data_IF_282590601878
#
_entry.id   IF_282590601878
#
_cell.length_a   1.000
_cell.length_b   1.000
_cell.length_c   1.000
_cell.angle_alpha   90.00
_cell.angle_beta   90.00
_cell.angle_gamma   90.00
#
_symmetry.space_group_name_H-M   'P 1'
#
loop_
_entity.id
_entity.type
_entity.pdbx_description
1 polymer ?
#
# COMPACT_ATOMS: atom_id res chain seq x y z
N UNK A 1 -2.18 10.82 0.92
CA UNK A 1 -2.01 11.11 2.56
C UNK A 1 -1.08 9.73 3.36
N UNK A 2 -1.51 8.83 2.94
CA UNK A 2 -0.85 7.44 2.83
C UNK A 2 0.29 7.11 2.98
N UNK A 3 0.72 7.13 1.64
CA UNK A 3 2.09 7.17 0.60
C UNK A 3 3.30 8.36 1.76
N UNK A 4 2.56 9.03 2.22
CA UNK A 4 3.50 9.99 3.08
C UNK A 4 3.82 9.22 4.76
N UNK A 5 3.36 8.67 5.19
CA UNK A 5 2.76 8.03 6.18
C UNK A 5 3.87 7.23 6.61
N UNK A 6 3.55 5.66 5.24
CA UNK A 6 4.24 5.10 4.83
C UNK A 6 5.49 5.52 4.64
N UNK A 7 6.26 6.70 4.02
CA UNK A 7 7.54 7.05 4.04
C UNK A 7 7.99 7.14 5.40
N UNK A 8 7.17 7.64 6.09
CA UNK A 8 7.79 7.96 7.29
C UNK A 8 7.97 7.44 8.47
N UNK A 9 6.71 5.85 8.42
CA UNK A 9 7.47 4.47 9.18
C UNK A 9 8.36 4.06 9.10
N UNK A 10 8.54 4.00 7.22
CA UNK A 10 10.07 3.60 6.41
C UNK A 10 11.63 4.09 7.46
N UNK A 11 11.47 5.43 7.03
CA UNK A 11 12.44 6.39 7.65
C UNK A 11 12.39 6.06 9.77
N UNK A 12 11.51 6.07 10.21
CA UNK A 12 11.46 5.30 11.27
C UNK A 12 12.06 3.73 11.82
N UNK A 13 11.17 2.83 11.15
CA UNK A 13 12.02 1.55 11.18
C UNK A 13 13.47 1.66 10.75
N UNK A 14 13.83 2.07 9.72
CA UNK A 14 15.53 2.19 9.66
C UNK A 14 16.24 3.04 10.53
N UNK A 15 15.82 4.39 11.14
CA UNK A 15 16.73 4.77 12.22
C UNK A 15 16.53 3.73 13.42
N UNK A 16 15.48 3.43 14.08
CA UNK A 16 15.39 2.42 15.14
C UNK A 16 16.70 1.03 14.77
N UNK A 17 16.48 0.67 13.48
CA UNK A 17 17.69 -0.21 13.02
C UNK A 17 19.11 0.04 13.47
N UNK A 18 19.24 1.41 13.30
CA UNK A 18 20.67 1.89 13.04
C UNK A 18 21.09 1.78 14.94
N UNK A 19 19.85 2.48 15.42
CA UNK A 19 19.79 2.78 16.99
C UNK A 19 20.43 1.08 17.65
N UNK A 20 19.73 0.32 17.36
CA UNK A 20 19.73 -0.96 18.34
C UNK A 20 20.99 -1.81 17.79
N UNK A 21 21.71 -1.80 16.27
CA UNK A 21 23.03 -2.50 15.86
C UNK A 21 24.56 -1.73 16.16
N UNK A 22 24.40 -1.32 17.48
CA UNK A 22 25.91 -0.28 17.68
C UNK A 22 27.17 -0.69 17.14
N UNK A 23 27.18 -1.51 16.57
CA UNK A 23 28.39 -2.30 15.83
C UNK A 23 28.41 -2.43 14.47
N UNK A 24 27.29 -2.34 13.76
CA UNK A 24 26.70 -2.49 12.50
C UNK A 24 25.81 -0.82 12.17
N UNK A 25 26.43 0.58 11.99
CA UNK A 25 25.19 0.58 11.24
C UNK A 25 24.63 0.62 10.18
N UNK A 26 23.49 -0.19 10.75
CA UNK A 26 22.44 -0.71 9.50
C UNK A 26 22.53 0.54 8.47
N UNK A 27 22.97 0.70 7.38
CA UNK A 27 22.35 1.67 6.30
C UNK A 27 21.65 0.94 5.33
N UNK A 28 21.18 -0.25 4.84
CA UNK A 28 20.78 -0.81 3.96
C UNK A 28 18.95 -1.17 4.38
N UNK A 29 18.52 -0.67 3.77
CA UNK A 29 16.91 -0.79 4.01
C UNK A 29 16.37 -1.77 2.91
N UNK A 30 15.45 -2.93 2.93
CA UNK A 30 15.39 -3.52 2.36
C UNK A 30 13.58 -3.36 2.15
N UNK A 31 13.29 -3.04 0.90
CA UNK A 31 11.49 -2.96 0.74
C UNK A 31 10.94 -4.19 0.01
N UNK A 32 9.67 -4.81 0.79
CA UNK A 32 9.16 -5.83 0.05
C UNK A 32 8.16 -5.49 -0.06
N UNK A 33 7.71 -4.99 -1.29
CA UNK A 33 6.10 -4.30 -2.13
C UNK A 33 5.09 -4.97 -2.46
N UNK A 34 4.22 -5.34 -1.88
CA UNK A 34 2.45 -6.28 -2.32
C UNK A 34 2.24 -5.40 -3.67
N UNK A 35 1.46 -5.66 -4.44
CA UNK A 35 0.86 -5.38 -5.42
C UNK A 35 1.46 -3.99 -5.51
N UNK A 36 2.79 -4.09 -6.29
CA UNK A 36 3.63 -2.95 -6.68
C UNK A 36 2.74 -2.55 -8.02
N UNK A 37 2.46 -1.06 -8.09
CA UNK A 37 1.96 -0.48 -9.16
C UNK A 37 3.02 0.61 -9.73
N UNK A 38 3.17 1.75 -9.64
CA UNK A 38 3.77 2.59 -10.62
C UNK A 38 5.19 2.90 -9.71
N UNK A 39 5.48 2.79 -8.67
CA UNK A 39 6.29 3.53 -7.75
C UNK A 39 6.31 4.45 -7.39
N UNK A 40 5.10 5.28 -7.45
CA UNK A 40 6.00 6.49 -6.86
C UNK A 40 5.93 7.21 -5.94
N UNK A 41 5.73 6.40 -4.89
CA UNK A 41 5.98 6.23 -3.36
C UNK A 41 7.50 6.49 -3.22
N UNK A 42 8.25 5.47 -3.79
CA UNK A 42 9.31 4.70 -4.06
C UNK A 42 10.43 5.98 -4.83
N UNK A 43 9.98 7.20 -5.67
CA UNK A 43 10.54 8.28 -6.19
C UNK A 43 10.56 9.38 -5.12
N UNK A 44 9.38 9.62 -4.35
CA UNK A 44 9.70 10.60 -2.96
C UNK A 44 10.47 10.25 -1.97
N UNK A 45 10.57 8.79 -1.90
CA UNK A 45 11.75 8.04 -0.67
C UNK A 45 12.92 8.69 -0.85
N UNK A 46 13.21 8.21 -2.07
CA UNK A 46 14.68 8.46 -2.84
C UNK A 46 15.22 9.95 -2.81
N UNK A 47 14.02 10.72 -3.81
CA UNK A 47 14.74 11.97 -3.70
C UNK A 47 14.30 12.60 -2.25
N UNK A 48 14.01 11.86 -1.04
CA UNK A 48 14.08 12.70 0.42
C UNK A 48 15.30 12.22 0.95
N UNK A 49 15.90 10.83 0.43
CA UNK A 49 17.33 10.49 1.02
C UNK A 49 18.12 10.92 0.37
N UNK A 50 18.15 11.31 -0.79
CA UNK A 50 19.37 12.19 -1.51
C UNK A 50 19.39 13.28 -0.94
N UNK A 51 18.88 13.76 -0.07
CA UNK A 51 19.07 15.58 0.30
C UNK A 51 19.22 15.37 2.12
N UNK A 52 19.75 14.48 2.36
CA UNK A 52 20.16 13.89 3.85
C UNK A 52 21.58 14.37 4.18
N UNK A 53 21.69 15.41 5.37
CA UNK A 53 23.69 15.28 5.67
C UNK A 53 24.14 13.97 5.87
N UNK A 54 23.66 12.94 6.26
CA UNK A 54 24.64 11.41 6.39
C UNK A 54 24.49 10.95 5.50
N UNK A 55 23.95 11.28 4.19
CA UNK A 55 23.95 10.57 2.83
C UNK A 55 22.60 9.66 2.88
N UNK A 56 22.22 9.21 1.68
CA UNK A 56 20.60 8.41 1.53
C UNK A 56 21.54 6.87 2.21
N UNK A 57 20.73 5.87 2.63
CA UNK A 57 20.90 4.55 2.63
C UNK A 57 21.02 3.68 1.21
N UNK A 58 21.56 2.63 1.17
CA UNK A 58 21.02 1.48 0.45
C UNK A 58 19.70 1.12 0.42
N UNK A 59 19.28 1.19 -0.63
CA UNK A 59 17.97 0.65 -0.63
C UNK A 59 17.80 -0.32 -1.95
N UNK A 60 16.98 -1.45 -0.97
CA UNK A 60 16.61 -2.99 -2.01
C UNK A 60 15.10 -2.58 -2.05
N UNK A 61 14.48 -2.47 -3.28
CA UNK A 61 13.14 -3.11 -3.44
C UNK A 61 12.75 -4.45 -3.75
N UNK A 62 12.04 -5.24 -3.73
CA UNK A 62 11.68 -6.44 -4.40
C UNK A 62 10.41 -6.42 -4.57
N UNK A 63 10.02 -5.61 -5.68
CA UNK A 63 8.16 -5.42 -5.74
C UNK A 63 7.56 -7.08 -6.58
N UNK A 64 6.56 -7.29 -5.90
CA UNK A 64 5.73 -8.26 -6.38
C UNK A 64 4.80 -7.79 -6.90
N UNK A 65 4.22 -8.20 -7.96
CA UNK A 65 2.88 -7.93 -8.94
C UNK A 65 2.20 -9.25 -9.39
N UNK A 66 1.10 -8.95 -9.70
CA UNK A 66 0.67 -10.01 -10.39
C UNK A 66 0.83 -10.50 -11.87
N UNK A 67 1.19 -11.38 -12.41
CA UNK A 67 1.77 -11.77 -14.15
C UNK A 67 0.59 -11.14 -15.20
N UNK A 68 1.52 -9.94 -15.57
CA UNK A 68 0.85 -9.39 -16.87
C UNK A 68 0.35 -10.55 -17.83
N UNK A 69 -0.68 -10.57 -18.64
CA UNK A 69 -1.26 -11.58 -19.53
C UNK A 69 0.06 -11.79 -21.14
N UNK A 70 0.08 -12.95 -21.57
CA UNK A 70 1.17 -12.92 -22.33
C UNK A 70 2.25 -13.33 -22.40
N UNK A 71 2.92 -13.35 -23.19
CA UNK A 71 4.61 -14.13 -23.18
C UNK A 71 5.93 -12.91 -22.32
N UNK A 72 5.54 -12.05 -21.47
CA UNK A 72 6.07 -11.32 -20.77
C UNK A 72 5.98 -10.53 -19.53
N UNK A 73 5.50 -11.76 -18.43
CA UNK A 73 4.65 -11.67 -17.56
C UNK A 73 4.82 -10.65 -16.45
N UNK A 74 6.24 -10.14 -16.44
CA UNK A 74 7.04 -9.14 -15.65
C UNK A 74 7.62 -8.09 -16.42
N UNK A 75 7.21 -7.70 -17.96
CA UNK A 75 7.61 -6.56 -18.75
C UNK A 75 7.13 -5.02 -17.57
N UNK A 76 6.14 -4.78 -17.07
CA UNK A 76 5.78 -3.26 -16.60
C UNK A 76 6.14 -3.12 -15.30
N UNK A 77 6.65 -4.12 -14.38
CA UNK A 77 7.28 -4.47 -12.87
C UNK A 77 8.52 -4.09 -13.37
N UNK A 78 9.81 -4.80 -14.51
CA UNK A 78 10.73 -4.49 -14.76
C UNK A 78 10.73 -3.08 -15.14
N UNK A 79 10.05 -2.26 -15.95
CA UNK A 79 10.47 -1.08 -16.52
C UNK A 79 10.32 -0.01 -16.16
N UNK A 80 9.14 -0.43 -14.86
CA UNK A 80 9.00 0.56 -13.42
C UNK A 80 10.51 0.27 -13.08
N UNK A 81 10.80 -0.58 -12.18
CA UNK A 81 11.82 -1.31 -12.00
C UNK A 81 13.50 -0.36 -12.52
N UNK A 82 13.56 -0.53 -13.69
CA UNK A 82 14.88 0.49 -14.91
C UNK A 82 14.66 2.09 -14.23
N UNK A 83 13.25 2.23 -14.56
CA UNK A 83 13.20 3.82 -14.24
C UNK A 83 12.90 4.21 -12.73
N UNK A 84 12.67 3.32 -11.69
CA UNK A 84 13.37 3.54 -10.85
C UNK A 84 15.14 3.73 -10.44
N UNK A 85 15.50 3.03 -10.91
CA UNK A 85 17.04 2.80 -11.05
C UNK A 85 17.55 3.69 -11.49
N UNK A 86 17.27 4.30 -13.11
CA UNK A 86 17.83 5.19 -13.46
C UNK A 86 17.53 7.02 -12.24
N UNK A 87 16.65 7.00 -11.69
CA UNK A 87 16.21 7.53 -11.16
C UNK A 87 16.96 8.02 -9.47
N UNK A 88 17.29 6.46 -9.02
CA UNK A 88 18.37 6.24 -7.68
C UNK A 88 19.42 7.23 -8.22
N UNK A 89 20.03 6.14 -9.28
CA UNK A 89 21.37 6.59 -10.05
C UNK A 89 21.63 7.95 -10.20
N UNK A 90 20.41 8.76 -10.91
CA UNK A 90 20.66 10.64 -10.94
C UNK A 90 20.63 10.88 -9.74
N UNK A 91 20.44 10.29 -8.35
CA UNK A 91 20.16 10.83 -7.01
C UNK A 91 21.05 10.73 -6.22
N UNK A 92 22.34 9.50 -6.89
CA UNK A 92 23.17 8.97 -6.04
C UNK A 92 22.83 8.18 -5.11
N UNK A 93 21.64 7.61 -4.89
CA UNK A 93 21.31 7.09 -3.55
C UNK A 93 21.84 5.45 -4.07
N UNK A 94 22.19 4.43 -3.30
CA UNK A 94 22.89 3.03 -3.65
C UNK A 94 21.27 2.29 -3.56
N UNK A 95 20.94 1.93 -4.80
CA UNK A 95 19.80 0.99 -5.07
C UNK A 95 19.83 0.17 -6.14
N UNK A 96 18.95 -1.10 -5.94
CA UNK A 96 18.67 -2.16 -6.29
C UNK A 96 17.30 -2.79 -6.21
N UNK A 97 16.20 -3.22 -7.52
CA UNK A 97 15.18 -3.02 -7.58
C UNK A 97 15.41 -4.86 -8.40
N UNK A 98 14.38 -5.64 -7.81
CA UNK A 98 14.11 -7.14 -8.35
C UNK A 98 12.31 -6.86 -8.75
N UNK A 99 12.01 -7.12 -9.55
CA UNK A 99 10.87 -7.57 -9.74
C UNK A 99 10.55 -9.09 -9.81
N UNK A 100 9.01 -9.76 -9.08
CA UNK A 100 8.63 -10.32 -9.21
C UNK A 100 7.45 -10.97 -9.21
N UNK A 101 6.82 -11.87 -10.56
CA UNK A 101 5.98 -12.00 -10.97
C UNK A 101 5.13 -12.69 -11.08
N UNK A 102 4.31 -12.79 -9.54
CA UNK A 102 3.45 -13.96 -9.24
C UNK A 102 2.44 -14.08 -8.30
N UNK A 103 1.60 -14.88 -8.29
CA UNK A 103 0.41 -15.04 -7.40
C UNK A 103 1.01 -14.14 -5.61
N UNK A 104 0.87 -13.12 -4.97
CA UNK A 104 1.29 -12.94 -3.83
C UNK A 104 1.14 -13.87 -2.55
N UNK A 105 0.31 -14.78 -2.97
CA UNK A 105 0.33 -16.09 -2.21
C UNK A 105 1.28 -16.97 -1.80
N UNK A 106 2.26 -16.98 -3.31
CA UNK A 106 2.88 -18.05 -3.77
C UNK A 106 4.56 -17.50 -3.22
N UNK A 107 4.31 -16.40 -3.28
CA UNK A 107 6.18 -16.09 -2.66
C UNK A 107 6.28 -15.66 -1.48
N UNK A 108 7.53 -16.71 -0.80
CA UNK A 108 7.72 -16.90 0.58
C UNK A 108 8.94 -16.23 0.93
N UNK A 109 9.33 -16.45 2.29
CA UNK A 109 10.85 -15.71 2.42
C UNK A 109 11.68 -16.20 1.86
N UNK A 110 11.69 -17.35 1.52
CA UNK A 110 13.40 -18.26 0.87
C UNK A 110 13.38 -18.11 -0.67
N UNK A 111 12.32 -17.06 -0.94
CA UNK A 111 12.23 -16.57 -2.62
C UNK A 111 13.24 -15.01 -2.54
N UNK A 112 13.16 -14.47 -1.09
CA UNK A 112 13.53 -12.81 -1.09
C UNK A 112 15.25 -12.30 -0.58
N UNK A 113 15.54 -13.85 -0.94
CA UNK A 113 17.56 -13.63 -0.78
C UNK A 113 17.45 -11.99 0.64
N UNK A 114 16.66 -12.24 2.00
CA UNK A 114 16.95 -11.73 2.83
C UNK A 114 18.01 -11.67 3.22
N UNK A 115 18.64 -10.27 3.75
CA UNK A 115 20.09 -10.14 4.15
C UNK A 115 19.95 -10.39 6.00
N UNK A 116 20.23 -10.63 6.68
CA UNK A 116 20.25 -10.33 8.38
C UNK A 116 20.53 -9.23 8.65
N UNK A 117 21.78 -8.33 7.94
CA UNK A 117 22.12 -7.17 8.01
C UNK A 117 21.53 -6.08 7.64
N UNK A 118 19.96 -6.30 7.08
CA UNK A 118 19.09 -5.30 6.66
C UNK A 118 18.06 -4.65 7.43
N UNK A 119 17.43 -3.45 7.14
CA UNK A 119 16.16 -3.60 7.88
C UNK A 119 15.15 -3.74 6.65
N UNK A 120 14.55 -4.84 7.19
CA UNK A 120 13.27 -5.45 6.31
C UNK A 120 12.14 -4.65 6.23
N UNK A 121 11.27 -4.13 5.49
CA UNK A 121 9.89 -3.46 5.72
C UNK A 121 8.68 -4.56 4.66
N UNK A 122 7.92 -4.97 5.05
CA UNK A 122 7.17 -5.08 3.86
C UNK A 122 5.95 -4.59 4.06
N UNK A 123 5.42 -3.94 2.49
CA UNK A 123 4.58 -2.81 2.19
C UNK A 123 3.40 -3.24 1.57
N UNK A 124 1.90 -3.49 2.10
CA UNK A 124 0.94 -3.54 1.03
C UNK A 124 0.13 -2.53 0.99
N UNK A 125 -0.44 -1.61 -0.13
CA UNK A 125 -0.85 -0.43 -0.43
C UNK A 125 -2.01 -0.34 -1.23
N UNK A 126 -3.17 -0.75 -0.76
CA UNK A 126 -4.98 -0.67 -1.19
C UNK A 126 -4.22 -1.93 -2.10
N UNK A 127 -4.12 -3.21 -2.08
CA UNK A 127 -4.04 -4.24 -3.07
C UNK A 127 -4.57 -5.53 -2.12
N UNK A 128 -4.03 -5.58 -1.24
CA UNK A 128 -4.14 -7.38 -0.62
C UNK A 128 -6.36 -6.93 -0.74
N UNK A 129 -7.06 -6.81 -0.75
CA UNK A 129 -8.38 -6.48 -1.06
C UNK A 129 -8.54 -6.98 -2.28
N UNK A 130 -7.83 -7.39 -3.59
CA UNK A 130 -7.83 -8.29 -4.59
C UNK A 130 -8.01 -9.75 -4.67
N UNK A 131 -7.01 -10.17 -3.24
CA UNK A 131 -7.14 -11.49 -2.77
C UNK A 131 -8.51 -11.94 -2.77
N UNK A 132 -8.90 -13.35 -3.10
CA UNK A 132 -9.77 -14.16 -2.65
C UNK A 132 -9.69 -14.21 -1.40
N UNK A 133 -10.54 -14.63 -0.60
CA UNK A 133 -11.19 -14.78 0.75
C UNK A 133 -11.78 -16.16 0.69
N UNK A 134 -11.58 -17.20 -0.41
CA UNK A 134 -12.22 -18.17 -0.67
C UNK A 134 -10.93 -18.92 -0.49
N UNK A 135 -10.94 -20.48 0.27
CA UNK A 135 -9.94 -21.38 -0.08
C UNK A 135 -9.73 -22.56 -0.97
N UNK A 136 -8.55 -22.62 -1.75
CA UNK A 136 -8.25 -23.52 -3.23
C UNK A 136 -9.90 -24.35 -3.25
N UNK A 137 -9.63 -25.21 -1.91
CA UNK A 137 -10.43 -26.88 -1.98
C UNK A 137 -11.09 -27.31 -0.75
N UNK A 138 -11.02 -25.95 0.26
CA UNK A 138 -12.59 -26.28 1.30
C UNK A 138 -12.42 -25.27 2.37
N UNK A 139 -13.36 -25.24 2.73
CA UNK A 139 -13.75 -24.26 4.14
C UNK A 139 -12.50 -23.89 5.20
N UNK A 140 -11.73 -25.27 5.22
CA UNK A 140 -10.80 -25.36 6.54
C UNK A 140 -9.62 -24.84 5.93
N UNK A 141 -9.58 -24.63 4.17
CA UNK A 141 -8.50 -24.36 3.60
C UNK A 141 -8.04 -22.52 3.79
N UNK A 142 -6.68 -21.97 4.09
CA UNK A 142 -6.52 -20.42 4.24
C UNK A 142 -6.86 -19.98 3.04
N UNK A 143 -7.69 -18.98 3.18
CA UNK A 143 -7.75 -18.13 1.92
C UNK A 143 -6.00 -17.54 1.56
N UNK A 144 -6.49 -17.33 0.07
CA UNK A 144 -5.11 -16.46 -0.29
C UNK A 144 -4.25 -15.39 0.47
N UNK A 145 -5.44 -14.97 1.23
CA UNK A 145 -4.87 -13.69 1.89
C UNK A 145 -4.35 -13.95 3.22
N UNK A 146 -5.18 -15.09 3.85
CA UNK A 146 -4.46 -15.60 4.84
C UNK A 146 -2.62 -16.19 4.90
N UNK A 147 -2.83 -16.82 3.74
CA UNK A 147 -1.73 -16.99 2.98
C UNK A 147 -0.41 -16.12 3.17
N UNK A 148 -0.97 -15.01 2.60
CA UNK A 148 -0.23 -13.80 2.13
C UNK A 148 0.26 -13.62 3.81
N UNK A 149 -0.42 -13.10 4.54
CA UNK A 149 0.05 -12.88 5.84
C UNK A 149 0.54 -13.77 6.56
N UNK A 150 0.70 -15.09 6.48
CA UNK A 150 1.45 -16.21 6.79
C UNK A 150 2.85 -15.82 6.71
N UNK A 151 2.90 -15.71 4.97
CA UNK A 151 4.07 -15.54 4.72
C UNK A 151 4.83 -14.36 5.04
N UNK A 152 4.51 -13.25 5.03
CA UNK A 152 4.49 -12.13 5.64
C UNK A 152 5.10 -12.25 6.99
N UNK A 153 4.88 -12.89 8.24
CA UNK A 153 5.25 -13.31 9.34
C UNK A 153 6.15 -14.04 9.47
N UNK A 154 6.31 -15.03 8.30
CA UNK A 154 7.59 -15.70 8.19
C UNK A 154 8.84 -14.92 7.81
N UNK A 155 8.72 -13.81 7.18
CA UNK A 155 9.55 -13.25 6.55
C UNK A 155 10.52 -12.26 7.81
N UNK A 156 9.72 -12.29 9.02
CA UNK A 156 10.27 -11.26 10.16
C UNK A 156 10.58 -10.08 10.23
N UNK A 157 9.75 -9.09 9.41
CA UNK A 157 10.11 -7.92 8.95
C UNK A 157 10.19 -6.90 10.31
N UNK A 158 11.14 -6.23 10.11
CA UNK A 158 11.05 -4.77 11.32
C UNK A 158 10.08 -4.13 11.31
N UNK A 159 9.06 -3.89 10.23
CA UNK A 159 7.91 -3.49 10.16
C UNK A 159 7.08 -3.74 8.91
N UNK A 160 5.75 -4.23 8.99
CA UNK A 160 4.98 -4.38 7.82
C UNK A 160 3.77 -3.39 8.23
N UNK A 161 3.90 -3.00 7.08
CA UNK A 161 2.87 -2.07 6.77
C UNK A 161 1.92 -2.04 5.92
N UNK A 162 0.35 -1.79 6.57
CA UNK A 162 -0.82 -2.55 5.92
C UNK A 162 -1.58 -1.13 5.93
N UNK A 163 -1.85 -0.97 4.05
CA UNK A 163 -2.52 0.33 4.09
C UNK A 163 -3.97 -0.66 3.47
N UNK A 164 -5.04 -0.15 3.67
CA UNK A 164 -6.45 -1.22 3.11
C UNK A 164 -7.62 -0.10 3.03
N UNK A 165 -8.17 -0.38 1.60
CA UNK A 165 -9.35 0.43 1.37
C UNK A 165 -10.47 0.39 2.83
N UNK A 166 -11.10 1.24 2.96
CA UNK A 166 -11.64 1.15 4.24
C UNK A 166 -13.17 0.74 3.71
N UNK A 167 -14.11 -0.26 3.11
CA UNK A 167 -15.06 -0.46 2.59
C UNK A 167 -16.01 -1.69 2.79
N UNK A 168 -16.89 -1.80 3.04
CA UNK A 168 -17.79 -3.08 2.78
C UNK A 168 -18.38 -3.89 1.67
N UNK A 169 -17.83 -3.50 0.98
CA UNK A 169 -18.97 -4.18 -0.29
C UNK A 169 -17.54 -5.12 -1.08
N UNK A 170 -16.70 -5.80 -0.16
CA UNK A 170 -16.26 -7.14 -0.46
C UNK A 170 -17.59 -8.10 -0.45
N UNK A 171 -18.66 -7.91 0.20
CA UNK A 171 -20.05 -8.78 0.62
C UNK A 171 -20.54 -9.61 -0.33
N UNK A 172 -21.09 -10.95 -0.35
CA UNK A 172 -21.28 -11.75 -1.26
C UNK A 172 -22.78 -11.35 -1.92
N UNK A 173 -24.00 -10.44 -0.99
CA UNK A 173 -24.63 -10.30 -1.38
C UNK A 173 -24.94 -8.87 -1.82
N UNK A 174 -25.97 -9.09 -3.62
CA UNK A 174 -25.27 -7.88 -4.58
C UNK A 174 -26.18 -6.87 -3.69
N UNK A 175 -27.43 -7.04 -3.47
CA UNK A 175 -27.85 -5.86 -2.86
C UNK A 175 -27.32 -4.46 -1.77
N UNK A 176 -26.97 -5.37 -0.61
CA UNK A 176 -26.01 -4.67 -0.04
C UNK A 176 -24.77 -4.07 -0.78
N UNK A 177 -24.06 -5.46 -1.49
CA UNK A 177 -22.33 -4.78 -1.54
C UNK A 177 -22.59 -3.49 -2.72
N UNK A 178 -23.61 -3.45 -3.75
CA UNK A 178 -23.98 -2.10 -4.38
C UNK A 178 -24.11 -0.96 -3.87
N UNK A 179 -24.93 -1.11 -2.87
CA UNK A 179 -25.42 -0.17 -2.14
C UNK A 179 -24.29 0.60 -1.19
N UNK A 180 -23.28 -0.24 -1.02
CA UNK A 180 -22.00 0.38 0.10
C UNK A 180 -21.06 0.76 -0.97
N UNK A 181 -20.87 0.34 -2.48
CA UNK A 181 -20.09 0.57 -3.34
C UNK A 181 -20.38 1.77 -3.86
N UNK A 182 -21.36 1.94 -4.56
CA UNK A 182 -22.45 3.30 -4.31
C UNK A 182 -22.08 4.64 -3.59
N UNK A 183 -21.93 4.16 -2.57
CA UNK A 183 -21.63 5.32 -0.81
C UNK A 183 -19.96 5.46 -1.55
N UNK A 184 -19.53 4.54 -1.34
CA UNK A 184 -17.82 4.65 -1.33
C UNK A 184 -17.30 5.37 -3.05
N UNK A 185 -17.95 5.02 -3.83
CA UNK A 185 -17.43 5.57 -5.27
C UNK A 185 -18.15 6.95 -5.02
N UNK A 186 -19.59 7.17 -4.89
CA UNK A 186 -19.99 8.57 -4.96
C UNK A 186 -18.92 9.50 -4.27
N UNK A 187 -18.95 9.08 -3.22
CA UNK A 187 -17.87 9.96 -2.27
C UNK A 187 -16.13 10.36 -2.81
N UNK A 188 -15.66 9.46 -3.78
CA UNK A 188 -14.43 9.37 -4.16
C UNK A 188 -14.81 10.12 -6.05
N UNK A 189 -15.78 10.55 -6.34
CA UNK A 189 -16.03 11.12 -7.22
C UNK A 189 -16.42 12.62 -6.78
N UNK A 190 -16.92 12.91 -5.63
CA UNK A 190 -17.04 14.65 -5.36
C UNK A 190 -15.83 14.76 -4.69
N UNK A 191 -15.31 14.36 -4.45
CA UNK A 191 -13.58 14.11 -3.77
C UNK A 191 -12.65 14.83 -5.02
N UNK A 192 -12.95 13.91 -6.13
CA UNK A 192 -12.10 14.26 -7.27
C UNK A 192 -12.49 15.66 -8.34
N UNK A 193 -13.97 15.97 -7.94
CA UNK A 193 -14.74 17.05 -8.52
C UNK A 193 -14.38 18.67 -7.67
N UNK A 194 -14.70 17.80 -6.28
CA UNK A 194 -14.16 19.41 -5.70
C UNK A 194 -12.68 19.95 -5.98
N UNK A 195 -11.80 18.42 -5.86
CA UNK A 195 -10.04 19.10 -5.96
C UNK A 195 -9.60 19.18 -7.25
N UNK A 196 -10.26 18.90 -8.18
CA UNK A 196 -10.18 19.08 -9.67
C UNK A 196 -11.19 20.56 -10.18
N UNK A 197 -12.31 20.59 -9.37
CA UNK A 197 -12.85 22.12 -9.78
C UNK A 197 -12.03 23.14 -9.13
N UNK A 198 -11.07 22.94 -8.08
CA UNK A 198 -10.58 24.38 -7.54
C UNK A 198 -9.20 24.59 -8.53
N UNK A 199 -9.28 23.91 -9.97
CA UNK A 199 -8.56 24.25 -11.12
C UNK A 199 -9.24 24.17 -12.16
N UNK A 200 -10.31 24.60 -12.49
CA UNK A 200 -11.33 24.84 -13.28
C UNK A 200 -10.47 25.32 -14.63
N UNK A 201 -9.66 25.81 -15.10
CA UNK A 201 -9.23 26.46 -15.95
C UNK A 201 -7.83 26.03 -16.36
N UNK A 202 -7.30 24.66 -15.56
CA UNK A 202 -6.67 23.72 -16.48
C UNK A 202 -7.14 22.09 -17.50
N UNK A 203 -7.19 22.24 -18.03
CA UNK A 203 -7.79 21.56 -19.39
C UNK A 203 -6.93 19.96 -18.95
N UNK A 204 -5.69 20.03 -18.87
CA UNK A 204 -4.74 18.83 -18.30
C UNK A 204 -5.56 17.96 -16.96
N UNK A 205 -5.68 19.28 -16.01
CA UNK A 205 -5.88 18.69 -14.80
C UNK A 205 -7.79 18.13 -15.13
N UNK A 206 -8.37 18.23 -15.56
CA UNK A 206 -9.75 18.42 -16.63
C UNK A 206 -9.40 17.02 -17.22
N UNK A 207 -8.50 16.89 -17.93
CA UNK A 207 -8.66 15.50 -18.55
C UNK A 207 -8.06 13.93 -18.04
N UNK A 208 -7.22 14.79 -17.22
CA UNK A 208 -6.64 13.95 -15.95
C UNK A 208 -7.74 12.94 -14.89
N UNK A 209 -8.42 14.11 -14.69
CA UNK A 209 -9.46 13.26 -13.56
C UNK A 209 -10.30 12.56 -14.61
N UNK A 210 -11.02 12.79 -15.63
CA UNK A 210 -11.85 11.91 -16.39
C UNK A 210 -11.42 10.28 -16.77
N UNK A 211 -9.87 10.37 -16.98
CA UNK A 211 -9.22 8.98 -16.99
C UNK A 211 -8.72 8.27 -15.95
N UNK A 212 -8.76 9.14 -15.07
CA UNK A 212 -8.64 8.39 -13.32
C UNK A 212 -10.22 8.29 -13.09
N UNK A 213 -11.17 9.01 -12.94
CA UNK A 213 -12.72 8.70 -12.82
C UNK A 213 -12.88 6.98 -13.83
N UNK A 214 -12.66 7.07 -15.44
CA UNK A 214 -13.06 6.07 -16.56
C UNK A 214 -12.49 4.87 -16.03
N UNK A 215 -10.78 4.96 -15.86
CA UNK A 215 -10.13 3.70 -15.88
C UNK A 215 -9.65 3.64 -14.48
N UNK A 216 -9.97 4.37 -13.69
CA UNK A 216 -9.35 3.46 -11.92
C UNK A 216 -11.24 3.20 -11.26
N UNK A 217 -11.54 4.53 -11.28
CA UNK A 217 -12.77 4.06 -10.10
C UNK A 217 -13.89 3.14 -11.14
N UNK A 218 -14.40 3.83 -12.52
CA UNK A 218 -15.51 3.28 -13.00
C UNK A 218 -15.15 1.50 -13.50
N UNK A 219 -14.01 1.19 -13.60
CA UNK A 219 -13.44 0.07 -13.49
C UNK A 219 -13.46 -0.83 -12.59
N UNK A 220 -13.35 -0.46 -11.39
CA UNK A 220 -13.62 -0.70 -9.61
C UNK A 220 -15.04 -0.85 -9.67
N UNK A 221 -15.61 -0.08 -9.72
CA UNK A 221 -17.26 -0.11 -9.98
C UNK A 221 -18.14 -1.07 -10.77
N UNK A 222 -17.65 -1.04 -11.63
CA UNK A 222 -18.08 -2.37 -12.85
C UNK A 222 -17.84 -3.08 -12.37
N UNK A 223 -16.50 -3.71 -11.58
CA UNK A 223 -16.31 -5.20 -11.45
C UNK A 223 -17.42 -5.64 -10.30
N UNK A 224 -17.48 -4.36 -9.44
CA UNK A 224 -18.28 -5.14 -8.32
C UNK A 224 -19.73 -5.11 -8.37
N UNK A 225 -20.27 -4.88 -9.17
CA UNK A 225 -21.80 -4.63 -9.88
C UNK A 225 -22.09 -5.62 -11.12
N UNK A 226 -20.75 -5.64 -11.93
CA UNK A 226 -21.46 -6.86 -13.10
C UNK A 226 -20.49 -8.16 -13.15
N UNK A 227 -19.43 -8.51 -11.95
CA UNK A 227 -18.92 -9.61 -11.90
C UNK A 227 -19.65 -10.56 -10.81
N UNK A 228 -19.24 -11.76 -10.73
CA UNK A 228 -19.70 -12.54 -9.24
C UNK A 228 -18.23 -13.72 -9.04
N UNK A 229 -18.68 -14.43 -8.27
CA UNK A 229 -17.41 -15.51 -7.94
C UNK A 229 -15.86 -15.09 -8.22
N UNK A 230 -14.66 -16.42 -9.40
CA UNK A 230 -13.37 -15.39 -9.05
C UNK A 230 -13.33 -14.49 -10.11
N UNK A 231 -14.48 -13.85 -11.22
CA UNK A 231 -14.26 -12.67 -11.91
C UNK A 231 -14.19 -11.57 -11.02
N UNK A 232 -15.30 -11.49 -9.66
CA UNK A 232 -15.32 -10.69 -8.97
C UNK A 232 -13.95 -10.45 -8.03
N UNK A 233 -13.34 -9.57 -8.67
CA UNK A 233 -11.51 -8.80 -7.51
C UNK A 233 -11.43 -8.06 -6.73
N UNK A 234 -12.79 -7.38 -6.95
CA UNK A 234 -12.75 -5.93 -5.82
C UNK A 234 -13.56 -6.38 -4.76
N UNK A 235 -12.72 -6.81 -3.78
CA UNK A 235 -13.44 -7.41 -2.60
C UNK A 235 -12.82 -6.60 -1.59
N UNK A 236 -12.87 -5.41 -1.05
CA UNK A 236 -12.21 -4.87 -0.12
C UNK A 236 -13.20 -5.07 1.60
N UNK A 237 -12.25 -4.67 2.37
CA UNK A 237 -12.72 -5.31 4.35
C UNK A 237 -12.33 -4.17 4.71
N UNK A 238 -13.45 -3.76 5.57
CA UNK A 238 -13.17 -2.78 6.49
C UNK A 238 -11.76 -3.52 7.49
N UNK A 239 -10.70 -1.81 7.86
CA UNK A 239 -9.38 -2.15 8.62
C UNK A 239 -10.00 -3.16 9.86
N UNK A 240 -11.16 -2.95 10.11
CA UNK A 240 -11.45 -4.24 11.53
C UNK A 240 -11.49 -5.26 11.30
N UNK A 241 -11.94 -5.62 10.06
CA UNK A 241 -11.66 -7.06 9.40
C UNK A 241 -10.12 -6.93 9.36
N UNK A 242 -9.24 -6.78 8.63
CA UNK A 242 -7.82 -6.68 8.81
C UNK A 242 -7.28 -6.61 10.15
N UNK A 243 -7.90 -6.18 10.86
CA UNK A 243 -7.29 -6.11 12.35
C UNK A 243 -7.34 -7.77 12.80
N UNK A 244 -8.45 -8.03 12.58
CA UNK A 244 -8.58 -9.41 13.31
C UNK A 244 -7.86 -10.79 12.44
N UNK A 245 -8.08 -10.04 11.10
CA UNK A 245 -7.00 -11.14 10.36
C UNK A 245 -5.58 -11.10 10.21
N UNK A 246 -5.07 -10.00 10.93
CA UNK A 246 -3.36 -10.09 11.19
C UNK A 246 -3.18 -10.20 12.35
N UNK A 247 -4.21 -10.18 13.47
CA UNK A 247 -3.66 -10.86 14.74
C UNK A 247 -4.12 -12.31 14.50
N UNK A 248 -4.95 -12.98 13.70
CA UNK A 248 -5.24 -14.50 13.43
C UNK A 248 -3.64 -15.43 13.15
N UNK A 249 -3.13 -14.35 11.98
CA UNK A 249 -2.00 -14.85 11.38
C UNK A 249 -0.81 -14.44 12.79
N UNK A 250 -1.49 -13.85 13.73
CA UNK A 250 -0.23 -14.01 14.54
C UNK A 250 0.95 -12.42 14.71
N UNK A 251 0.74 -11.56 13.79
CA UNK A 251 0.61 -10.32 13.81
C UNK A 251 0.52 -9.35 14.97
N UNK A 252 1.84 -8.58 15.37
CA UNK A 252 1.28 -7.52 16.87
C UNK A 252 1.18 -6.30 16.03
N UNK A 253 -0.03 -5.55 16.33
CA UNK A 253 0.02 -3.83 15.78
C UNK A 253 0.83 -3.15 16.41
N UNK A 254 1.64 -2.51 15.62
CA UNK A 254 2.89 -1.46 16.31
C UNK A 254 1.88 -0.41 16.85
N UNK A 255 2.07 0.37 18.01
CA UNK A 255 1.99 1.69 18.46
C UNK A 255 2.03 2.96 17.46
N UNK A 256 1.17 3.31 17.29
CA UNK A 256 1.09 4.68 16.45
C UNK A 256 1.78 5.87 16.89
N UNK A 257 3.00 6.07 16.09
CA UNK A 257 3.42 7.48 16.51
C UNK A 257 2.88 8.66 16.72
N UNK A 258 2.54 9.14 17.75
CA UNK A 258 1.47 10.51 17.58
C UNK A 258 2.25 11.63 17.54
N UNK A 259 3.62 11.88 17.58
CA UNK A 259 4.03 12.88 16.52
C UNK A 259 4.26 12.69 14.78
N UNK A 260 3.95 11.77 14.08
CA UNK A 260 3.92 11.19 13.20
C UNK A 260 2.47 11.76 12.83
N UNK A 261 1.49 11.31 13.50
CA UNK A 261 -0.02 11.64 13.25
C UNK A 261 -0.05 12.92 13.17
N UNK A 262 0.76 13.64 14.19
CA UNK A 262 0.57 15.02 14.39
C UNK A 262 0.92 16.28 13.01
N UNK A 263 2.39 15.63 12.58
CA UNK A 263 2.84 16.21 11.48
C UNK A 263 1.61 15.84 10.18
N UNK A 264 0.97 14.67 10.23
CA UNK A 264 0.36 14.03 9.25
C UNK A 264 -1.12 15.11 8.72
N UNK A 265 -1.92 15.16 10.24
CA UNK A 265 -2.41 16.04 10.38
C UNK A 265 -2.34 17.46 10.03
N UNK A 266 -1.05 17.92 10.34
CA UNK A 266 -0.52 19.66 10.08
C UNK A 266 -0.76 19.57 8.41
N UNK A 267 -0.31 18.56 7.77
CA UNK A 267 -0.33 18.80 6.28
C UNK A 267 -1.46 18.00 6.08
N UNK A 268 -2.05 17.75 6.14
CA UNK A 268 -3.70 17.60 5.89
C UNK A 268 -4.16 18.96 5.97
N UNK A 269 -4.21 19.46 6.66
CA UNK A 269 -5.02 20.99 7.11
C UNK A 269 -4.59 22.33 6.17
N UNK A 270 -2.98 22.11 5.93
CA UNK A 270 -2.40 23.09 5.14
C UNK A 270 -2.23 22.89 3.78
N UNK A 271 -2.27 21.56 3.08
CA UNK A 271 -2.00 21.45 2.03
C UNK A 271 -3.24 20.81 1.42
N UNK A 272 -4.01 20.83 1.87
CA UNK A 272 -5.81 19.63 1.16
C UNK A 272 -6.67 20.68 1.63
N UNK A 273 -8.21 20.00 0.93
CA UNK A 273 -9.57 20.68 0.63
C UNK A 273 -9.74 20.17 2.29
N UNK A 274 -10.33 21.18 2.81
CA UNK A 274 -10.99 21.78 4.38
C UNK A 274 -11.64 19.96 4.67
N UNK A 275 -12.41 19.76 3.59
CA UNK A 275 -13.45 18.09 3.77
C UNK A 275 -12.12 17.05 3.99
N UNK A 276 -10.67 16.86 3.74
CA UNK A 276 -9.97 15.74 4.19
C UNK A 276 -10.12 15.65 5.54
N UNK A 277 -9.97 14.86 5.83
CA UNK A 277 -9.87 14.92 7.59
C UNK A 277 -8.63 12.75 7.74
N UNK A 278 -7.96 13.15 8.48
CA UNK A 278 -7.46 11.86 9.43
C UNK A 278 -7.45 12.51 10.75
N UNK A 279 -7.57 10.81 11.42
CA UNK A 279 -8.18 10.38 12.79
C UNK A 279 -7.47 8.99 12.65
N UNK A 280 -7.54 9.20 14.12
CA UNK A 280 -7.06 7.93 14.64
C UNK A 280 -7.96 7.04 15.50
N UNK A 281 -8.01 5.15 14.92
CA UNK A 281 -9.20 4.68 15.76
C UNK A 281 -7.93 3.25 16.02
N UNK A 282 -8.07 2.56 17.25
CA UNK A 282 -7.68 1.41 16.85
C UNK A 282 -6.04 1.47 16.75
N UNK A 283 -5.25 2.50 16.93
CA UNK A 283 -3.40 2.11 16.61
C UNK A 283 -4.12 2.13 14.86
N UNK A 284 -5.27 2.53 14.40
CA UNK A 284 -4.83 2.60 12.70
C UNK A 284 -4.95 4.12 12.46
N UNK A 285 -4.29 4.92 11.29
CA UNK A 285 -4.21 6.08 10.98
C UNK A 285 -5.04 6.26 9.72
N UNK A 286 -6.51 6.83 10.18
CA UNK A 286 -8.00 6.71 9.17
C UNK A 286 -7.57 8.08 8.62
N UNK A 287 -7.77 7.91 7.08
CA UNK A 287 -8.04 9.20 6.07
C UNK A 287 -9.13 9.10 5.40
N UNK A 288 -9.68 10.12 4.95
CA UNK A 288 -11.06 10.00 4.88
C UNK A 288 -11.87 11.75 4.00
N UNK A 289 -12.63 11.73 3.43
CA UNK A 289 -13.54 12.46 2.83
C UNK A 289 -14.82 13.08 3.35
N UNK A 290 -15.13 14.16 4.20
CA UNK A 290 -16.39 14.65 4.33
C UNK A 290 -17.49 13.67 5.66
N UNK A 291 -16.43 13.12 6.40
CA UNK A 291 -16.51 12.65 7.68
C UNK A 291 -17.03 11.21 7.32
N UNK A 292 -16.02 10.29 6.08
CA UNK A 292 -16.24 9.06 5.50
C UNK A 292 -15.12 8.80 5.73
N UNK A 293 -14.30 7.59 6.16
CA UNK A 293 -13.29 7.06 5.81
C UNK A 293 -12.51 6.12 5.19
N UNK A 294 -12.13 6.72 3.98
CA UNK A 294 -11.82 6.03 2.90
C UNK A 294 -10.69 5.42 2.75
N UNK A 295 -10.13 4.99 3.88
CA UNK A 295 -8.22 4.26 3.61
C UNK A 295 -8.50 4.40 5.17
N UNK A 296 -7.44 3.50 5.57
CA UNK A 296 -6.84 3.41 7.07
C UNK A 296 -5.40 2.41 6.92
N UNK A 297 -4.60 2.97 7.21
CA UNK A 297 -3.15 2.24 7.33
C UNK A 297 -2.61 1.59 8.84
N UNK A 298 -2.15 0.89 9.01
CA UNK A 298 -1.49 0.33 10.58
C UNK A 298 -0.13 0.11 9.98
N UNK A 299 0.76 -0.31 11.22
CA UNK A 299 2.08 -0.64 11.22
C UNK A 299 1.92 -1.90 11.72
N UNK A 300 2.68 -3.41 11.74
CA UNK A 300 2.58 -4.87 12.32
C UNK A 300 3.77 -5.07 12.39
N UNK A 301 4.11 -5.83 13.46
CA UNK A 301 5.08 -6.72 13.63
C UNK A 301 5.24 -8.09 14.22
N UNK A 302 6.01 -9.18 13.40
CA UNK A 302 5.71 -10.60 13.72
C UNK A 302 5.32 -10.84 14.90
#
# INVERSE_FOLDING_TARGET
MALKFSNMVICRALAAGIESNKKKKKKKVHVVDYGYSYGFQWLALLAFWSRQEGGPPEMRITAIDLPQPGFRPAARINATGCCLTDFARSHGVPFEFRGIAAGWETVRAEDLDIDPDEVLVVHALLRLESLSDEGADDIDSPSPRDTVLANIRAMRPDAFILCVKNSSYGAPFFATRFREALFYHSAMFDMMDTVAGAKQHDESAAAARVLVEQELFGRRAMNVVSCEGAERVERPEAYRQWQVRCGRAGLRQAALDLEMVSLVRKKVEQMYHRDFFVDVDNQWLLQGWKGRALCAVSTWLP
#
